data_IF_317840859275
#
_entry.id   IF_317840859275
#
_cell.length_a   1.000
_cell.length_b   1.000
_cell.length_c   1.000
_cell.angle_alpha   90.00
_cell.angle_beta   90.00
_cell.angle_gamma   90.00
#
_symmetry.space_group_name_H-M   'P 1'
#
loop_
_entity.id
_entity.type
_entity.pdbx_description
1 polymer ?
#
# COMPACT_ATOMS: atom_id res chain seq x y z
N UNK A 1 -12.38 -3.14 31.81
CA UNK A 1 -10.34 -3.38 31.74
C UNK A 1 -10.65 -2.57 30.11
N UNK A 2 -9.67 -1.95 29.87
CA UNK A 2 -9.25 -1.34 28.61
C UNK A 2 -8.45 -2.36 28.41
N UNK A 3 -9.50 -3.54 27.01
CA UNK A 3 -8.68 -4.48 26.72
C UNK A 3 -7.48 -3.70 25.74
N UNK A 4 -6.22 -3.90 26.27
CA UNK A 4 -5.09 -3.59 25.45
C UNK A 4 -4.75 -4.01 23.66
N UNK A 5 -5.20 -3.81 22.79
CA UNK A 5 -4.87 -3.76 21.68
C UNK A 5 -3.51 -4.10 21.20
N UNK A 6 -2.73 -4.57 22.24
CA UNK A 6 -1.49 -4.89 21.81
C UNK A 6 -1.17 -6.76 21.32
N UNK A 7 -2.25 -7.25 21.65
CA UNK A 7 -1.88 -8.64 20.75
C UNK A 7 -2.60 -8.40 18.98
N UNK A 8 -3.39 -7.55 18.51
CA UNK A 8 -3.30 -7.06 17.21
C UNK A 8 -2.31 -6.19 16.72
N UNK A 9 -1.71 -5.40 17.88
CA UNK A 9 -0.88 -4.67 17.29
C UNK A 9 0.33 -5.39 16.90
N UNK A 10 0.47 -6.29 18.39
CA UNK A 10 1.82 -7.25 17.39
C UNK A 10 1.23 -7.72 16.86
N UNK A 11 0.25 -8.23 16.39
CA UNK A 11 0.38 -9.34 14.71
C UNK A 11 0.57 -8.36 13.88
N UNK A 12 -0.08 -7.71 13.88
CA UNK A 12 0.29 -6.04 13.10
C UNK A 12 1.76 -6.06 12.38
N UNK A 13 2.03 -5.72 13.47
CA UNK A 13 3.90 -5.08 13.59
C UNK A 13 4.85 -6.46 12.32
N UNK A 14 4.81 -7.50 14.03
CA UNK A 14 5.40 -8.99 13.39
C UNK A 14 5.38 -9.09 12.18
N UNK A 15 3.79 -9.17 11.89
CA UNK A 15 3.20 -9.73 10.77
C UNK A 15 4.12 -8.90 9.53
N UNK A 16 4.28 -7.74 9.59
CA UNK A 16 4.41 -7.11 8.15
C UNK A 16 6.57 -7.35 8.26
N UNK A 17 6.97 -6.98 9.81
CA UNK A 17 8.58 -7.60 9.82
C UNK A 17 9.16 -8.38 9.64
N UNK A 18 8.30 -9.75 9.54
CA UNK A 18 8.72 -11.19 9.05
C UNK A 18 8.11 -10.88 7.32
N UNK A 19 7.23 -10.20 7.01
CA UNK A 19 6.65 -10.24 5.33
C UNK A 19 8.42 -9.51 4.75
N UNK A 20 8.67 -8.14 5.00
CA UNK A 20 9.82 -7.48 4.77
C UNK A 20 11.11 -8.17 5.28
N UNK A 21 11.66 -8.84 6.16
CA UNK A 21 12.73 -9.09 6.21
C UNK A 21 12.92 -10.47 5.84
N UNK A 22 12.02 -11.28 5.47
CA UNK A 22 12.01 -12.40 4.99
C UNK A 22 12.29 -12.31 3.51
N UNK A 23 12.04 -11.49 2.69
CA UNK A 23 11.78 -11.33 1.04
C UNK A 23 13.25 -10.76 1.10
N UNK A 24 13.40 -9.69 1.80
CA UNK A 24 15.16 -9.04 1.68
C UNK A 24 15.93 -10.15 2.36
N UNK A 25 15.73 -10.97 2.79
CA UNK A 25 16.95 -12.15 3.11
C UNK A 25 16.78 -13.26 2.30
N UNK A 26 15.39 -13.35 1.73
CA UNK A 26 15.40 -14.19 0.60
C UNK A 26 15.78 -13.80 -0.90
N UNK A 27 15.80 -12.16 -0.92
CA UNK A 27 16.47 -11.84 -2.04
C UNK A 27 18.12 -12.01 -2.14
N UNK A 28 18.53 -11.55 -1.19
CA UNK A 28 20.38 -10.94 -0.09
C UNK A 28 20.84 -12.57 0.02
N UNK A 29 20.37 -13.30 0.58
CA UNK A 29 20.48 -14.53 1.45
C UNK A 29 20.42 -15.35 0.53
N UNK A 30 19.38 -16.14 0.31
CA UNK A 30 18.63 -17.41 -0.26
C UNK A 30 19.35 -17.74 -1.93
N UNK A 31 18.86 -16.36 -2.47
CA UNK A 31 18.98 -16.21 -3.97
C UNK A 31 20.68 -16.23 -3.90
N UNK A 32 21.04 -14.92 -3.41
CA UNK A 32 22.48 -14.85 -3.39
C UNK A 32 23.81 -16.23 -2.55
N UNK A 33 23.26 -16.72 -2.09
CA UNK A 33 23.85 -17.98 -1.62
C UNK A 33 23.40 -19.11 -3.08
N UNK A 34 22.45 -19.46 -3.12
CA UNK A 34 22.21 -20.42 -4.27
C UNK A 34 23.15 -19.89 -5.62
N UNK A 35 23.50 -18.64 -5.99
CA UNK A 35 24.15 -18.45 -6.99
C UNK A 35 25.76 -18.90 -6.76
N UNK A 36 25.93 -19.22 -5.80
CA UNK A 36 27.51 -19.48 -5.49
C UNK A 36 27.86 -20.53 -6.03
N UNK A 37 26.71 -21.65 -5.99
CA UNK A 37 26.60 -22.84 -6.48
C UNK A 37 27.61 -23.24 -7.68
N UNK A 38 28.47 -24.06 -8.20
CA UNK A 38 29.53 -24.49 -9.07
C UNK A 38 28.53 -25.22 -10.53
N UNK A 39 27.65 -26.14 -10.08
CA UNK A 39 26.82 -26.25 -10.87
C UNK A 39 25.50 -25.39 -11.10
N UNK A 40 25.87 -24.88 -12.39
CA UNK A 40 24.56 -23.83 -12.87
C UNK A 40 23.60 -24.68 -12.84
N UNK A 41 23.38 -25.89 -12.89
CA UNK A 41 21.57 -26.52 -12.94
C UNK A 41 21.23 -26.98 -11.67
N UNK A 42 21.95 -26.65 -10.52
CA UNK A 42 21.67 -26.80 -9.01
C UNK A 42 21.08 -25.38 -8.74
N UNK A 43 21.43 -24.64 -8.91
CA UNK A 43 21.21 -22.93 -8.49
C UNK A 43 19.68 -22.92 -8.61
N UNK A 44 18.77 -22.74 -9.23
CA UNK A 44 17.45 -22.79 -9.23
C UNK A 44 16.83 -23.68 -8.65
N UNK A 45 16.84 -25.17 -8.60
CA UNK A 45 16.38 -25.84 -7.25
C UNK A 45 17.14 -25.30 -5.74
N UNK A 46 17.99 -25.14 -5.86
CA UNK A 46 18.94 -24.91 -4.27
C UNK A 46 17.47 -23.71 -4.08
N UNK A 47 17.63 -22.31 -4.63
CA UNK A 47 16.83 -21.79 -4.05
C UNK A 47 15.73 -21.58 -3.95
N UNK A 48 14.91 -22.73 -4.98
CA UNK A 48 13.33 -22.77 -5.02
C UNK A 48 12.98 -23.59 -3.55
N UNK A 49 14.12 -24.41 -2.85
CA UNK A 49 14.12 -24.99 -1.95
C UNK A 49 14.09 -24.51 -0.44
N UNK A 50 14.73 -23.60 -0.68
CA UNK A 50 14.59 -22.52 0.10
C UNK A 50 13.21 -21.63 0.51
N UNK A 51 12.94 -21.11 -1.07
CA UNK A 51 11.15 -20.40 -0.60
C UNK A 51 10.49 -20.92 0.00
N UNK A 52 10.49 -22.43 -0.68
CA UNK A 52 9.48 -23.38 -0.29
C UNK A 52 9.30 -23.84 1.22
N UNK A 53 10.58 -23.36 1.92
CA UNK A 53 10.56 -23.70 3.37
C UNK A 53 9.77 -22.30 3.81
N UNK A 54 10.42 -20.84 3.24
CA UNK A 54 10.01 -20.14 3.68
C UNK A 54 8.47 -19.44 3.90
N UNK A 55 7.66 -19.89 2.33
CA UNK A 55 6.75 -19.72 2.22
C UNK A 55 5.30 -20.37 2.67
N UNK A 56 5.40 -21.02 3.32
CA UNK A 56 4.07 -21.42 4.49
C UNK A 56 4.45 -19.95 5.58
N UNK A 57 5.69 -19.66 6.49
CA UNK A 57 5.85 -18.58 7.24
C UNK A 57 5.65 -17.55 6.77
N UNK A 58 5.75 -17.46 5.56
CA UNK A 58 5.39 -15.80 4.87
C UNK A 58 4.13 -15.66 4.67
N UNK A 59 3.40 -16.92 4.62
CA UNK A 59 1.69 -16.37 4.42
C UNK A 59 1.54 -16.85 5.66
N UNK A 60 1.62 -16.83 6.97
CA UNK A 60 1.05 -16.81 8.42
C UNK A 60 1.63 -15.02 8.55
N UNK A 61 2.61 -14.84 8.16
CA UNK A 61 3.24 -13.45 8.70
C UNK A 61 2.33 -12.38 8.10
N UNK A 62 1.60 -12.55 6.54
CA UNK A 62 0.90 -12.02 5.65
C UNK A 62 -0.27 -11.50 5.95
N UNK A 63 -1.23 -13.33 6.86
CA UNK A 63 -2.56 -13.17 7.19
C UNK A 63 -2.30 -12.46 8.89
N UNK A 64 -1.37 -12.76 9.42
CA UNK A 64 -0.77 -12.11 10.97
C UNK A 64 -1.28 -10.75 10.99
N UNK A 65 -0.46 -10.26 10.16
CA UNK A 65 -0.63 -8.78 9.47
C UNK A 65 -1.79 -8.16 9.34
N UNK A 66 -2.32 -8.91 8.31
CA UNK A 66 -4.02 -8.32 7.96
C UNK A 66 -5.04 -8.44 9.25
N UNK A 67 -4.83 -9.53 9.69
CA UNK A 67 -5.83 -9.46 11.07
C UNK A 67 -5.62 -8.34 12.05
N UNK A 68 -3.83 -7.59 12.09
CA UNK A 68 -3.63 -6.98 12.84
C UNK A 68 -4.28 -5.67 12.00
N UNK A 69 -4.13 -5.44 10.92
CA UNK A 69 -4.60 -4.40 10.08
C UNK A 69 -6.19 -4.14 10.27
N UNK A 70 -6.98 -5.02 9.99
CA UNK A 70 -8.35 -5.08 10.26
C UNK A 70 -8.81 -4.61 11.56
N UNK A 71 -8.09 -4.91 12.54
CA UNK A 71 -7.98 -4.66 14.16
C UNK A 71 -7.98 -3.41 14.02
N UNK A 72 -6.95 -2.58 13.76
CA UNK A 72 -6.48 -1.47 13.27
C UNK A 72 -7.29 -0.33 12.84
N UNK A 73 -7.89 -0.36 11.87
CA UNK A 73 -9.22 0.11 11.30
C UNK A 73 -10.30 0.16 12.01
N UNK A 74 -10.94 -1.23 12.33
CA UNK A 74 -11.93 -1.14 13.05
C UNK A 74 -11.95 -0.08 14.48
N UNK A 75 -10.89 -0.35 15.32
CA UNK A 75 -10.62 0.40 16.35
C UNK A 75 -10.09 2.12 16.33
N UNK A 76 -9.46 2.32 15.06
CA UNK A 76 -8.97 3.87 14.91
C UNK A 76 -10.43 4.24 14.06
N UNK A 77 -11.08 3.83 13.75
CA UNK A 77 -12.59 4.42 13.15
C UNK A 77 -13.27 5.94 13.67
N UNK A 78 -13.73 5.94 14.95
CA UNK A 78 -14.39 7.10 15.20
C UNK A 78 -12.95 8.48 14.97
N UNK A 79 -11.75 7.88 15.23
CA UNK A 79 -10.47 9.04 14.69
C UNK A 79 -10.34 9.38 13.51
N UNK A 80 -10.66 8.35 12.66
CA UNK A 80 -10.99 8.80 10.93
C UNK A 80 -12.60 10.08 10.98
N UNK A 81 -13.27 9.94 11.37
CA UNK A 81 -13.65 10.85 11.77
C UNK A 81 -13.70 12.47 12.53
N UNK A 82 -13.69 12.28 13.13
CA UNK A 82 -12.96 13.30 14.39
C UNK A 82 -11.25 13.96 14.21
N UNK A 83 -10.42 13.23 13.84
CA UNK A 83 -9.26 13.67 13.72
C UNK A 83 -8.58 13.93 12.10
N UNK A 84 -8.13 15.36 11.59
CA UNK A 84 -7.76 15.68 10.08
C UNK A 84 -6.37 14.67 9.54
N UNK A 85 -6.47 13.99 8.37
CA UNK A 85 -5.32 13.37 8.03
C UNK A 85 -5.09 11.84 8.45
N UNK A 86 -5.74 11.22 9.29
CA UNK A 86 -5.95 10.04 10.06
C UNK A 86 -6.88 9.16 8.59
N UNK A 87 -7.53 9.40 8.04
CA UNK A 87 -8.05 8.64 7.40
C UNK A 87 -7.19 9.12 5.93
N UNK A 88 -6.29 9.77 5.65
CA UNK A 88 -5.64 9.40 4.45
C UNK A 88 -4.33 8.97 4.79
N UNK A 89 -3.97 8.56 5.93
CA UNK A 89 -2.95 8.08 6.05
C UNK A 89 -3.22 6.44 6.16
N UNK A 90 -4.67 6.02 6.35
CA UNK A 90 -5.10 4.73 6.47
C UNK A 90 -5.48 4.31 5.24
N UNK A 91 -5.70 4.82 4.00
CA UNK A 91 -5.72 5.08 2.49
C UNK A 91 -4.48 4.27 2.30
N UNK A 92 -3.50 5.77 2.59
CA UNK A 92 -2.17 5.08 2.06
C UNK A 92 -1.61 3.61 2.28
N UNK A 93 -1.93 3.69 3.83
CA UNK A 93 -1.39 2.52 4.25
C UNK A 93 -2.34 0.81 3.20
N UNK A 94 -3.98 1.09 3.28
CA UNK A 94 -4.16 0.20 2.34
C UNK A 94 -3.71 -0.13 0.93
N UNK A 95 -3.28 0.74 0.65
CA UNK A 95 -2.80 0.69 -1.15
C UNK A 95 -1.58 0.07 -0.84
N UNK A 96 -0.48 0.49 -0.37
CA UNK A 96 0.41 -0.20 0.35
C UNK A 96 0.66 -1.81 0.62
N UNK A 97 -0.51 -2.37 1.12
CA UNK A 97 -0.52 -3.19 1.71
C UNK A 97 -1.47 -3.95 0.43
N UNK A 98 -2.03 -3.46 -0.23
CA UNK A 98 -2.74 -4.17 -1.41
C UNK A 98 -2.06 -4.43 -2.46
N UNK A 99 -0.77 -3.46 -2.68
CA UNK A 99 0.36 -3.47 -3.85
C UNK A 99 1.15 -4.33 -3.31
N UNK A 100 1.73 -4.36 -1.95
CA UNK A 100 2.29 -5.47 -1.57
C UNK A 100 2.05 -7.31 -1.51
N UNK A 101 0.62 -7.19 -1.67
CA UNK A 101 -0.23 -8.57 -1.80
C UNK A 101 0.34 -9.07 -3.06
N UNK A 102 -0.39 -8.20 -4.26
CA UNK A 102 -0.54 -8.36 -5.45
C UNK A 102 1.42 -8.11 -5.86
N UNK A 103 2.28 -7.84 -5.88
CA UNK A 103 3.97 -8.30 -6.15
C UNK A 103 4.04 -9.35 -5.53
N UNK A 104 3.83 -9.52 -4.26
CA UNK A 104 4.17 -10.84 -3.98
C UNK A 104 2.91 -12.10 -4.39
N UNK A 105 2.32 -12.03 -4.30
CA UNK A 105 1.58 -12.88 -5.33
C UNK A 105 1.73 -13.24 -6.69
N UNK A 106 2.38 -12.47 -7.49
CA UNK A 106 2.84 -12.14 -8.97
C UNK A 106 4.24 -12.73 -8.66
N UNK A 107 4.76 -12.70 -7.82
CA UNK A 107 6.22 -13.32 -7.24
C UNK A 107 6.47 -14.17 -6.81
N UNK A 108 5.68 -14.96 -6.37
CA UNK A 108 4.79 -16.63 -5.94
C UNK A 108 4.44 -17.35 -7.42
N UNK A 109 3.99 -16.52 -7.98
CA UNK A 109 3.17 -17.33 -9.10
C UNK A 109 4.67 -17.52 -10.39
N UNK A 110 5.55 -16.54 -10.50
CA UNK A 110 6.65 -16.96 -11.17
C UNK A 110 7.74 -17.52 -10.42
N UNK A 111 7.94 -17.69 -9.78
CA UNK A 111 8.88 -18.61 -8.84
C UNK A 111 8.46 -20.19 -9.16
N UNK A 112 6.78 -20.14 -8.94
CA UNK A 112 6.23 -21.68 -9.08
C UNK A 112 6.39 -22.16 -10.53
N UNK A 113 6.84 -21.05 -11.57
CA UNK A 113 6.80 -21.27 -12.95
C UNK A 113 8.63 -21.58 -13.20
N UNK A 114 8.80 -20.71 -12.44
CA UNK A 114 10.74 -21.12 -12.40
C UNK A 114 11.07 -22.98 -11.57
N UNK A 115 10.06 -22.77 -10.87
CA UNK A 115 10.41 -24.09 -9.91
C UNK A 115 10.05 -25.79 -11.46
N UNK A 116 9.29 -25.54 -12.02
CA UNK A 116 8.71 -26.45 -12.75
C UNK A 116 9.36 -26.61 -14.05
N UNK A 117 10.47 -25.51 -14.33
CA UNK A 117 11.43 -25.91 -15.69
C UNK A 117 12.35 -26.77 -15.31
N UNK A 118 12.23 -27.36 -14.68
CA UNK A 118 13.20 -28.50 -14.58
C UNK A 118 14.58 -27.79 -14.12
N UNK A 119 15.55 -28.21 -14.81
CA UNK A 119 16.94 -27.52 -14.03
C UNK A 119 17.71 -26.95 -15.32
N UNK A 120 17.47 -26.08 -15.85
CA UNK A 120 17.97 -25.73 -16.59
C UNK A 120 18.85 -25.03 -16.64
N UNK A 121 20.68 -24.99 -16.95
CA UNK A 121 21.59 -24.06 -16.18
C UNK A 121 21.30 -22.23 -16.11
N UNK A 122 21.81 -21.77 -15.11
CA UNK A 122 21.52 -20.26 -14.89
C UNK A 122 22.80 -19.49 -14.34
N UNK A 123 23.17 -18.53 -14.72
CA UNK A 123 23.72 -17.76 -14.05
C UNK A 123 23.57 -17.21 -12.69
N UNK A 124 22.51 -17.04 -12.08
CA UNK A 124 22.24 -17.37 -11.18
C UNK A 124 20.48 -17.13 -10.65
N UNK A 125 19.81 -17.01 -9.77
CA UNK A 125 18.11 -17.59 -9.23
C UNK A 125 17.58 -16.48 -10.65
N UNK A 126 18.15 -15.13 -10.61
CA UNK A 126 17.27 -14.21 -11.37
C UNK A 126 17.76 -13.38 -12.39
N UNK A 127 19.55 -14.16 -12.76
CA UNK A 127 20.08 -14.20 -14.06
C UNK A 127 20.37 -15.23 -14.71
N UNK A 128 19.72 -15.21 -15.87
CA UNK A 128 19.68 -16.26 -16.77
C UNK A 128 21.10 -16.11 -17.43
N UNK A 129 21.34 -17.49 -18.05
CA UNK A 129 22.88 -18.23 -18.43
C UNK A 129 22.81 -17.77 -20.47
N UNK A 130 23.55 -18.04 -21.14
CA UNK A 130 23.38 -17.99 -22.47
C UNK A 130 23.00 -19.07 -22.51
N UNK A 131 22.71 -19.99 -22.22
CA UNK A 131 21.95 -21.33 -22.34
C UNK A 131 20.64 -21.48 -21.65
N UNK A 132 20.60 -20.60 -21.36
CA UNK A 132 19.17 -20.56 -20.34
C UNK A 132 17.72 -20.74 -21.82
N UNK A 133 17.24 -21.41 -21.51
CA UNK A 133 15.84 -21.80 -22.36
C UNK A 133 15.12 -20.04 -22.07
N UNK A 134 14.84 -19.28 -23.56
CA UNK A 134 14.43 -17.67 -23.63
C UNK A 134 12.81 -17.43 -22.69
N UNK A 135 12.07 -18.55 -22.19
CA UNK A 135 11.10 -19.00 -21.51
C UNK A 135 11.55 -18.88 -20.12
N UNK A 136 12.66 -19.70 -19.77
CA UNK A 136 12.87 -19.35 -18.44
C UNK A 136 13.47 -17.90 -17.74
N UNK A 137 14.23 -17.65 -18.88
CA UNK A 137 15.34 -16.27 -18.91
C UNK A 137 14.48 -15.38 -19.00
N UNK A 138 12.96 -14.42 -19.41
CA UNK A 138 12.09 -13.78 -19.50
C UNK A 138 12.05 -13.70 -17.75
N UNK A 139 11.42 -14.77 -17.44
CA UNK A 139 10.78 -14.71 -16.11
C UNK A 139 11.59 -15.03 -15.03
N UNK A 140 12.99 -14.95 -15.70
CA UNK A 140 14.43 -14.56 -14.26
C UNK A 140 14.28 -13.13 -14.43
N UNK A 141 13.92 -12.35 -15.30
CA UNK A 141 14.25 -11.15 -15.76
C UNK A 141 12.91 -10.15 -14.78
N UNK A 142 11.75 -10.71 -14.70
CA UNK A 142 10.52 -10.41 -14.79
C UNK A 142 11.03 -10.46 -12.40
N UNK A 143 11.56 -11.52 -12.20
CA UNK A 143 11.76 -11.88 -11.01
C UNK A 143 12.87 -11.53 -10.40
N UNK A 144 13.70 -11.00 -11.21
CA UNK A 144 15.12 -10.31 -10.45
C UNK A 144 14.36 -8.41 -10.07
N UNK A 145 13.22 -8.31 -10.92
CA UNK A 145 12.62 -6.93 -10.79
C UNK A 145 11.88 -6.94 -9.30
N UNK A 146 10.95 -7.89 -9.08
CA UNK A 146 9.85 -8.38 -8.05
C UNK A 146 10.76 -8.71 -6.81
N UNK A 147 11.63 -9.27 -6.73
CA UNK A 147 12.80 -9.55 -5.47
C UNK A 147 13.19 -8.61 -5.01
N UNK A 148 13.22 -6.85 -5.55
CA UNK A 148 13.13 -5.96 -5.33
C UNK A 148 11.95 -5.00 -4.63
N UNK A 149 11.04 -5.16 -5.61
CA UNK A 149 10.06 -4.50 -5.20
C UNK A 149 9.12 -5.07 -3.79
N UNK A 150 9.15 -6.19 -3.39
CA UNK A 150 8.76 -6.92 -2.54
C UNK A 150 9.00 -5.93 -1.10
N UNK A 151 10.26 -5.92 -0.86
CA UNK A 151 11.38 -5.34 0.35
C UNK A 151 10.74 -3.80 0.49
N UNK A 152 10.87 -3.41 -0.89
CA UNK A 152 10.78 -1.72 -0.88
C UNK A 152 8.98 -1.31 -0.49
N UNK A 153 8.53 -2.24 -1.21
CA UNK A 153 7.14 -1.71 -0.65
C UNK A 153 6.23 -2.00 0.70
N UNK A 154 7.28 -3.19 0.90
CA UNK A 154 6.83 -3.40 2.76
C UNK A 154 7.77 -3.18 3.42
N UNK A 155 8.95 -2.09 3.10
CA UNK A 155 9.63 -1.63 4.07
C UNK A 155 8.94 -0.07 4.15
N UNK A 156 8.77 0.58 2.90
CA UNK A 156 8.08 1.60 2.77
C UNK A 156 6.35 1.64 3.56
N UNK A 157 5.67 0.77 3.80
CA UNK A 157 4.65 0.38 4.76
C UNK A 157 4.86 -0.24 5.97
N UNK A 158 6.44 -0.12 6.56
CA UNK A 158 6.64 -0.19 7.67
C UNK A 158 7.28 1.88 8.00
N UNK A 159 7.53 2.21 7.48
CA UNK A 159 7.99 3.47 7.60
C UNK A 159 6.89 4.60 7.84
N UNK A 160 5.68 4.17 6.90
CA UNK A 160 4.57 4.80 6.94
C UNK A 160 3.55 4.30 8.32
N UNK A 161 3.97 3.43 8.75
CA UNK A 161 2.95 2.31 9.92
C UNK A 161 3.94 3.31 10.88
N UNK A 162 5.36 3.63 10.97
CA UNK A 162 5.84 4.19 12.12
C UNK A 162 5.81 5.66 13.00
N UNK A 163 5.40 5.94 11.36
CA UNK A 163 4.97 7.41 10.93
C UNK A 163 3.29 7.83 11.42
N UNK A 164 2.46 6.91 11.51
CA UNK A 164 1.30 6.94 11.46
C UNK A 164 1.29 6.52 13.02
N UNK A 165 2.16 5.96 13.89
CA UNK A 165 2.34 5.82 14.96
C UNK A 165 2.20 7.10 15.97
N UNK A 166 3.54 7.71 15.63
CA UNK A 166 4.38 9.79 15.68
C UNK A 166 3.01 9.79 16.02
N UNK A 167 1.70 9.86 14.89
CA UNK A 167 0.80 10.79 15.28
C UNK A 167 -0.48 10.75 15.83
N UNK A 168 -0.52 9.32 16.70
CA UNK A 168 -0.92 9.18 17.76
C UNK A 168 -0.67 9.56 19.22
N UNK A 169 0.67 10.02 19.53
CA UNK A 169 1.06 10.59 20.62
C UNK A 169 -0.38 11.69 20.98
N UNK A 170 -0.14 12.05 22.18
CA UNK A 170 -1.74 12.79 22.66
C UNK A 170 -1.51 14.36 22.75
N UNK A 171 -0.50 15.34 22.14
CA UNK A 171 0.01 16.09 21.54
C UNK A 171 -0.83 16.41 20.15
N UNK A 172 -0.21 15.62 19.60
CA UNK A 172 -0.83 15.47 18.33
C UNK A 172 -2.10 15.16 17.60
N UNK A 173 -2.78 14.11 18.32
CA UNK A 173 -4.17 13.75 18.22
C UNK A 173 -4.89 15.16 18.69
N UNK A 174 -4.45 16.28 19.57
CA UNK A 174 -5.40 16.85 19.82
C UNK A 174 -5.06 18.51 19.06
N UNK A 175 -4.24 18.21 18.43
CA UNK A 175 -3.65 19.08 17.08
C UNK A 175 -4.48 19.33 16.17
N UNK A 176 -4.44 18.11 15.50
CA UNK A 176 -5.64 16.92 14.47
C UNK A 176 -6.78 17.35 15.03
N UNK A 177 -7.16 17.49 15.97
CA UNK A 177 -9.12 17.69 16.28
C UNK A 177 -9.18 19.21 16.29
N UNK A 178 -8.39 20.24 16.38
CA UNK A 178 -8.09 21.54 16.56
C UNK A 178 -8.17 21.70 15.01
N UNK A 179 -7.71 21.34 14.31
CA UNK A 179 -7.02 21.68 12.93
C UNK A 179 -8.40 21.06 12.06
N UNK A 180 -9.12 19.97 12.28
CA UNK A 180 -10.37 19.46 11.58
C UNK A 180 -11.68 20.81 12.09
N UNK A 181 -11.63 20.77 13.34
CA UNK A 181 -12.90 21.76 13.40
C UNK A 181 -12.19 23.30 12.94
N UNK A 182 -11.17 23.94 13.06
CA UNK A 182 -10.88 25.28 12.29
C UNK A 182 -11.23 25.05 10.92
N UNK A 183 -10.91 23.69 10.01
CA UNK A 183 -11.25 23.49 9.03
C UNK A 183 -12.61 23.33 8.15
N UNK A 184 -13.47 22.64 9.20
CA UNK A 184 -14.78 23.00 9.30
C UNK A 184 -15.65 24.46 9.41
N UNK A 185 -15.08 24.94 10.18
CA UNK A 185 -15.52 26.46 10.87
C UNK A 185 -15.21 27.35 9.35
N UNK A 186 -13.54 27.22 8.47
CA UNK A 186 -13.38 28.42 7.66
C UNK A 186 -14.12 27.93 6.49
N UNK A 187 -14.81 26.60 6.01
CA UNK A 187 -15.59 25.83 5.45
C UNK A 187 -17.00 26.74 5.07
N UNK A 188 -17.35 26.53 6.56
CA UNK A 188 -18.69 26.71 7.16
C UNK A 188 -18.65 28.64 6.13
N UNK A 189 -17.37 29.58 6.98
CA UNK A 189 -17.55 31.05 6.33
C UNK A 189 -17.77 30.92 5.11
N UNK A 190 -16.49 30.14 4.35
CA UNK A 190 -16.93 30.36 2.67
C UNK A 190 -17.93 30.00 1.92
N UNK A 191 -18.82 29.30 2.06
CA UNK A 191 -19.61 28.37 2.12
C UNK A 191 -21.09 29.85 2.13
N UNK A 192 -21.11 30.34 3.33
CA UNK A 192 -22.04 31.34 3.70
C UNK A 192 -21.64 32.85 2.88
N UNK A 193 -20.75 33.30 2.97
CA UNK A 193 -19.91 33.98 2.01
C UNK A 193 -20.28 33.89 0.36
N UNK A 194 -20.43 32.32 -0.10
CA UNK A 194 -21.07 32.12 -1.40
C UNK A 194 -22.41 32.51 -1.56
N UNK A 195 -23.21 32.13 -0.54
CA UNK A 195 -24.70 32.23 -0.21
C UNK A 195 -25.06 33.69 -0.58
N UNK A 196 -24.37 34.72 0.43
CA UNK A 196 -24.75 35.98 0.40
C UNK A 196 -24.29 37.22 -1.31
N UNK A 197 -23.83 36.36 -1.84
CA UNK A 197 -23.16 36.43 -2.95
C UNK A 197 -24.46 36.17 -4.32
N UNK A 198 -24.86 35.45 -4.02
CA UNK A 198 -26.23 34.91 -5.23
C UNK A 198 -27.24 35.73 -4.68
N UNK A 199 -27.34 36.34 -3.41
CA UNK A 199 -28.76 37.30 -3.43
C UNK A 199 -28.29 38.53 -3.85
N UNK A 200 -27.09 39.37 -3.85
CA UNK A 200 -27.24 40.23 -4.20
C UNK A 200 -26.84 40.72 -6.23
N UNK A 201 -27.49 39.54 -6.83
CA UNK A 201 -27.75 39.99 -8.59
C UNK A 201 -29.02 39.84 -8.90
N UNK A 202 -29.90 40.13 -8.23
CA UNK A 202 -31.44 40.23 -8.51
C UNK A 202 -31.87 41.78 -9.21
N UNK A 203 -31.31 42.57 -9.14
CA UNK A 203 -31.77 44.24 -9.23
C UNK A 203 -30.67 44.60 -9.63
N UNK A 204 -30.87 44.61 -11.18
CA UNK A 204 -30.06 45.60 -12.20
C UNK A 204 -30.32 45.54 -13.38
N UNK A 205 -31.93 45.35 -14.41
CA UNK A 205 -32.08 45.83 -15.42
C UNK A 205 -33.22 45.63 -15.60
N UNK A 206 -33.81 45.92 -16.75
CA UNK A 206 -33.96 47.26 -17.14
C UNK A 206 -34.86 48.52 -17.23
N UNK A 207 -34.61 49.65 -17.68
CA UNK A 207 -35.63 50.02 -18.34
C UNK A 207 -36.04 50.16 -19.84
N UNK A 208 -37.28 50.38 -19.99
CA UNK A 208 -37.75 50.78 -21.53
C UNK A 208 -37.97 49.97 -22.72
N UNK A 209 -39.31 49.14 -23.36
CA UNK A 209 -40.05 50.32 -24.26
C UNK A 209 -41.66 49.85 -23.99
N UNK A 210 -42.00 50.95 -24.30
CA UNK A 210 -43.79 50.74 -24.59
C UNK A 210 -44.01 50.04 -26.09
N UNK A 211 -45.03 49.22 -25.88
CA UNK A 211 -45.41 49.01 -26.95
C UNK A 211 -47.61 48.94 -26.60
N UNK A 212 -48.25 49.85 -26.65
CA UNK A 212 -49.46 50.26 -27.36
C UNK A 212 -50.24 49.23 -28.24
N UNK A 213 -51.32 48.48 -27.94
CA UNK A 213 -52.28 47.98 -28.53
C UNK A 213 -52.97 48.71 -29.75
N UNK A 214 -53.56 47.90 -30.62
CA UNK A 214 -54.51 48.04 -31.46
C UNK A 214 -54.46 49.01 -32.84
N UNK A 215 -54.51 48.23 -33.73
CA UNK A 215 -55.92 48.40 -34.42
C UNK A 215 -55.65 48.21 -36.42
N UNK A 216 -56.72 47.37 -36.67
CA UNK A 216 -57.35 47.59 -38.02
C UNK A 216 -57.01 48.16 -39.10
N UNK A 217 -57.29 47.36 -40.15
CA UNK A 217 -57.18 47.25 -42.08
C UNK A 217 -56.50 47.68 -42.85
#
# INVERSE_FOLDING_TARGET
MSERHTVLRSMHDLGLAAWFGGSLMGATGVNGAAAQISDRTQRLPMASAGWARWTPVNAAAIGAHLAGAVGELVTESPRMLAQSGVGRMSAAKTVLTVAALAVTGYSRMLGMRLEKCGQPPVAGVTEPHHDTPRGVAATQRQMKVLQWAVPAITGALIVVTSYAGEQQKPGQVLRGMLGRAGGMMSGAKIGAKGMGMGMGMLGANGNGRMHRMMAHR
#
